data_IF_550396482545
#
_entry.id   IF_550396482545
#
_cell.length_a   1.000
_cell.length_b   1.000
_cell.length_c   1.000
_cell.angle_alpha   90.00
_cell.angle_beta   90.00
_cell.angle_gamma   90.00
#
_symmetry.space_group_name_H-M   'P 1'
#
loop_
_entity.id
_entity.type
_entity.pdbx_description
1 polymer ?
#
# COMPACT_ATOMS: atom_id res chain seq x y z
N UNK A 1 20.99 6.32 30.41
CA UNK A 1 20.92 4.31 30.25
C UNK A 1 19.25 4.00 30.18
N UNK A 2 18.68 4.87 30.37
CA UNK A 2 17.22 4.20 30.30
C UNK A 2 16.50 4.64 29.13
N UNK A 3 16.75 5.23 28.17
CA UNK A 3 16.72 6.16 26.85
C UNK A 3 16.93 4.87 25.92
N UNK A 4 17.99 4.16 25.73
CA UNK A 4 18.27 2.73 25.24
C UNK A 4 17.62 1.28 25.12
N UNK A 5 17.82 1.31 26.60
CA UNK A 5 16.30 -0.07 27.42
C UNK A 5 14.97 0.45 26.79
N UNK A 6 14.36 1.49 26.45
CA UNK A 6 12.94 1.81 26.16
C UNK A 6 12.97 1.41 24.48
N UNK A 7 14.18 1.54 23.37
CA UNK A 7 14.54 1.15 22.05
C UNK A 7 14.18 -0.20 22.25
N UNK A 8 15.12 -0.76 22.83
CA UNK A 8 15.31 -2.29 23.00
C UNK A 8 14.07 -2.84 23.25
N UNK A 9 13.34 -2.36 24.01
CA UNK A 9 11.78 -3.16 24.74
C UNK A 9 10.71 -2.82 23.50
N UNK A 10 10.81 -1.73 22.93
CA UNK A 10 9.59 -1.40 21.85
C UNK A 10 10.21 -2.70 20.52
N UNK A 11 11.53 -2.94 20.47
CA UNK A 11 11.98 -3.84 19.35
C UNK A 11 11.60 -5.22 19.06
N UNK A 12 11.21 -5.78 19.84
CA UNK A 12 11.16 -7.14 20.69
C UNK A 12 9.65 -7.32 20.75
N UNK A 13 8.86 -6.48 21.12
CA UNK A 13 7.51 -6.57 21.51
C UNK A 13 6.69 -6.17 20.43
N UNK A 14 6.95 -5.40 19.45
CA UNK A 14 6.46 -4.98 18.18
C UNK A 14 6.87 -5.22 17.30
N UNK A 15 7.28 -6.08 17.12
CA UNK A 15 7.56 -7.56 15.92
C UNK A 15 6.85 -8.73 16.39
N UNK A 16 6.47 -8.71 17.01
CA UNK A 16 5.06 -10.04 17.21
C UNK A 16 4.32 -9.27 17.33
N UNK A 17 3.64 -8.47 17.70
CA UNK A 17 2.66 -7.60 17.14
C UNK A 17 2.41 -7.24 15.62
N UNK A 18 3.49 -6.82 14.77
CA UNK A 18 3.48 -6.90 13.38
C UNK A 18 3.55 -8.16 12.85
N UNK A 19 4.21 -9.02 13.44
CA UNK A 19 4.42 -10.94 12.52
C UNK A 19 2.43 -11.37 13.15
N UNK A 20 1.97 -10.63 13.89
CA UNK A 20 0.30 -11.05 14.25
C UNK A 20 -0.75 -10.26 12.93
N UNK A 21 -0.26 -9.31 12.81
CA UNK A 21 -1.22 -8.29 11.76
C UNK A 21 -0.77 -8.96 10.51
N UNK A 22 0.71 -9.34 10.44
CA UNK A 22 1.01 -9.60 9.25
C UNK A 22 0.40 -11.24 8.65
N UNK A 23 0.00 -11.36 9.61
CA UNK A 23 -1.03 -13.06 9.61
C UNK A 23 -2.46 -12.75 8.66
N UNK A 24 -3.32 -11.33 8.68
CA UNK A 24 -4.23 -11.14 8.08
C UNK A 24 -4.07 -10.65 6.61
N UNK A 25 -2.46 -10.81 6.22
CA UNK A 25 -2.20 -10.41 4.96
C UNK A 25 -1.67 -11.65 3.99
N UNK A 26 -1.56 -12.69 4.75
CA UNK A 26 -1.11 -13.97 4.52
C UNK A 26 -1.86 -14.81 3.33
N UNK A 27 -3.85 -14.89 3.78
CA UNK A 27 -4.61 -15.12 2.62
C UNK A 27 -4.61 -14.18 1.15
N UNK A 28 -3.95 -12.92 1.18
CA UNK A 28 -4.09 -12.04 0.17
C UNK A 28 -2.73 -11.86 -0.35
N UNK A 29 -2.05 -12.57 -0.37
CA UNK A 29 -0.53 -12.86 -1.08
C UNK A 29 -0.65 -12.32 -2.24
N UNK A 30 -1.92 -13.42 -3.07
CA UNK A 30 -2.27 -12.76 -4.86
C UNK A 30 -1.79 -11.51 -5.30
N UNK A 31 -2.37 -10.50 -4.06
CA UNK A 31 -2.68 -8.77 -5.04
C UNK A 31 -1.39 -8.06 -4.34
N UNK A 32 -1.03 -9.03 -2.99
CA UNK A 32 0.73 -8.16 -2.68
C UNK A 32 1.14 -8.56 -3.51
N UNK A 33 1.66 -9.98 -4.58
CA UNK A 33 2.15 -10.08 -5.13
C UNK A 33 2.31 -9.48 -6.57
N UNK A 34 1.03 -8.80 -6.77
CA UNK A 34 0.57 -8.35 -7.85
C UNK A 34 1.10 -6.71 -8.10
N UNK A 35 1.03 -6.60 -6.48
CA UNK A 35 1.24 -4.78 -6.61
C UNK A 35 2.92 -5.19 -6.50
N UNK A 36 3.59 -5.94 -5.78
CA UNK A 36 4.85 -6.10 -5.80
C UNK A 36 5.65 -5.80 -7.01
N UNK A 37 4.74 -6.68 -7.64
CA UNK A 37 5.41 -7.30 -9.03
C UNK A 37 5.39 -5.80 -10.24
N UNK A 38 4.25 -5.00 -10.27
CA UNK A 38 4.25 -3.69 -10.81
C UNK A 38 5.38 -2.71 -10.36
N UNK A 39 5.84 -2.72 -9.47
CA UNK A 39 6.96 -1.37 -8.52
C UNK A 39 7.60 -1.84 -9.69
N UNK A 40 8.64 -2.62 -10.05
CA UNK A 40 9.77 -2.76 -11.52
C UNK A 40 9.47 -1.81 -12.19
N UNK A 41 7.87 -2.40 -12.97
CA UNK A 41 7.46 -2.05 -14.11
C UNK A 41 7.62 -0.32 -14.33
N UNK A 42 6.72 0.06 -12.99
CA UNK A 42 6.85 1.74 -13.00
C UNK A 42 7.74 2.30 -13.06
N UNK A 43 9.06 1.68 -12.31
CA UNK A 43 10.08 2.15 -11.76
C UNK A 43 10.69 2.09 -13.31
N UNK A 44 10.96 1.46 -13.57
CA UNK A 44 11.83 1.32 -15.19
C UNK A 44 10.87 2.41 -15.86
N UNK A 45 9.59 1.94 -16.17
CA UNK A 45 9.41 3.12 -17.34
C UNK A 45 8.96 4.39 -16.57
N UNK A 46 9.61 5.23 -15.25
CA UNK A 46 9.87 6.24 -15.20
C UNK A 46 11.10 7.03 -15.84
N UNK A 47 12.01 5.84 -15.86
CA UNK A 47 13.37 6.21 -16.04
C UNK A 47 13.52 6.06 -17.39
N UNK A 48 12.64 5.21 -18.19
CA UNK A 48 12.45 5.53 -19.13
C UNK A 48 12.08 6.47 -20.12
N UNK A 49 10.87 7.16 -19.19
CA UNK A 49 10.33 8.29 -19.83
C UNK A 49 11.46 9.61 -19.58
N UNK A 50 12.06 9.68 -18.81
CA UNK A 50 13.07 10.88 -18.19
C UNK A 50 14.39 10.47 -19.24
N UNK A 51 14.85 9.20 -19.70
CA UNK A 51 15.70 9.59 -20.46
C UNK A 51 15.36 9.72 -22.18
N UNK A 52 14.07 9.18 -22.31
CA UNK A 52 13.21 9.33 -23.32
C UNK A 52 12.98 11.20 -23.71
N UNK A 53 12.54 12.22 -22.64
CA UNK A 53 12.76 12.98 -22.58
C UNK A 53 14.46 13.95 -23.00
N UNK A 54 14.99 13.14 -22.94
CA UNK A 54 16.39 14.18 -22.72
C UNK A 54 17.04 13.50 -23.87
N UNK A 55 16.64 12.80 -24.76
CA UNK A 55 16.91 12.36 -26.04
C UNK A 55 16.05 13.28 -27.34
N UNK A 56 14.76 13.30 -26.65
CA UNK A 56 13.67 14.18 -27.73
C UNK A 56 14.47 15.98 -27.31
N UNK A 57 15.08 16.21 -26.38
CA UNK A 57 15.99 17.87 -26.43
C UNK A 57 17.06 17.42 -27.55
N UNK A 58 17.71 16.79 -26.91
CA UNK A 58 19.17 16.98 -27.94
C UNK A 58 18.97 16.50 -28.75
N UNK A 59 17.87 15.92 -29.30
CA UNK A 59 18.69 15.46 -30.82
C UNK A 59 17.95 15.76 -31.86
N UNK A 60 16.26 16.45 -31.40
CA UNK A 60 15.49 16.34 -32.31
C UNK A 60 14.83 17.83 -31.90
N UNK A 61 14.82 18.72 -30.73
CA UNK A 61 14.54 19.58 -30.68
C UNK A 61 16.05 20.81 -31.07
N UNK A 62 16.92 20.39 -31.03
CA UNK A 62 18.04 21.36 -30.74
C UNK A 62 18.55 21.35 -32.61
N UNK A 63 18.28 20.03 -32.98
CA UNK A 63 18.46 19.90 -34.94
C UNK A 63 17.85 19.79 -35.43
N UNK A 64 16.45 20.49 -35.24
CA UNK A 64 15.09 20.54 -35.98
C UNK A 64 14.33 19.90 -36.92
N UNK A 65 14.65 18.25 -36.66
CA UNK A 65 14.11 17.21 -36.96
C UNK A 65 12.81 16.67 -36.65
N UNK A 66 11.78 17.21 -37.60
CA UNK A 66 10.23 17.16 -37.21
C UNK A 66 9.71 15.76 -37.11
N UNK A 67 9.94 14.79 -38.19
CA UNK A 67 9.95 13.51 -37.94
C UNK A 67 10.27 12.29 -37.02
N UNK A 68 11.86 12.77 -36.79
CA UNK A 68 12.29 12.51 -35.65
C UNK A 68 11.50 12.79 -34.03
N UNK A 69 10.90 14.03 -33.95
CA UNK A 69 10.48 14.38 -32.82
C UNK A 69 8.99 13.83 -33.09
N UNK A 70 8.09 13.81 -33.90
CA UNK A 70 7.20 12.52 -33.29
C UNK A 70 7.29 11.57 -33.35
N UNK A 71 7.93 10.71 -33.95
CA UNK A 71 8.14 9.66 -33.42
C UNK A 71 8.47 9.64 -31.80
N UNK A 72 9.52 9.79 -31.42
CA UNK A 72 9.95 9.47 -30.00
C UNK A 72 9.34 10.12 -28.85
N UNK A 73 7.88 11.67 -29.68
CA UNK A 73 7.34 11.72 -28.71
C UNK A 73 6.16 10.85 -28.86
N UNK A 74 5.63 10.38 -29.60
CA UNK A 74 4.73 8.90 -29.54
C UNK A 74 5.01 7.79 -28.65
N UNK A 75 6.43 7.93 -29.05
CA UNK A 75 6.60 6.76 -27.88
C UNK A 75 6.77 7.15 -26.26
N UNK A 76 7.26 8.19 -26.02
CA UNK A 76 7.15 8.83 -25.09
C UNK A 76 5.88 8.79 -24.06
N UNK A 77 5.06 9.01 -24.80
CA UNK A 77 3.07 9.09 -24.77
C UNK A 77 2.88 7.67 -24.51
N UNK A 78 3.08 6.58 -25.15
CA UNK A 78 2.74 4.91 -24.71
C UNK A 78 3.39 4.84 -23.62
N UNK A 79 5.02 4.91 -23.74
CA UNK A 79 5.55 4.62 -22.34
C UNK A 79 4.94 5.30 -21.19
N UNK A 80 4.73 6.69 -20.85
CA UNK A 80 3.78 7.15 -20.15
C UNK A 80 2.06 6.35 -19.92
N UNK A 81 1.98 6.20 -21.06
CA UNK A 81 0.12 5.21 -21.06
C UNK A 81 0.55 3.66 -20.06
N UNK A 82 1.48 2.81 -20.65
CA UNK A 82 1.84 1.64 -19.69
C UNK A 82 1.92 1.40 -18.84
N UNK A 83 3.01 3.46 -18.33
CA UNK A 83 3.40 3.04 -16.75
C UNK A 83 2.29 3.49 -15.82
N UNK A 84 0.93 4.21 -16.80
CA UNK A 84 -0.14 4.69 -15.92
C UNK A 84 -0.90 3.47 -15.58
N UNK A 85 -0.91 2.34 -16.73
CA UNK A 85 -1.60 1.24 -16.71
C UNK A 85 -1.20 0.70 -15.02
N UNK A 86 0.34 0.17 -15.02
CA UNK A 86 0.73 -0.11 -14.41
C UNK A 86 0.88 0.13 -12.61
N UNK A 87 0.77 1.71 -12.39
CA UNK A 87 0.77 2.26 -11.38
C UNK A 87 -0.57 2.41 -10.70
N UNK A 88 -1.89 2.13 -11.54
CA UNK A 88 -2.99 1.80 -11.49
C UNK A 88 -3.12 0.74 -11.10
N UNK A 89 -2.63 -0.27 -11.89
CA UNK A 89 -2.71 -1.74 -11.17
C UNK A 89 -1.86 -1.56 -9.65
N UNK A 90 -1.07 -0.95 -9.59
CA UNK A 90 -0.08 -1.23 -8.30
C UNK A 90 -1.27 -0.38 -7.10
N UNK A 91 -1.36 0.43 -7.40
CA UNK A 91 -2.49 1.26 -6.41
C UNK A 91 -3.81 0.34 -6.21
N UNK A 92 -4.59 0.17 -7.45
CA UNK A 92 -5.93 -0.78 -6.84
C UNK A 92 -5.43 -2.17 -6.16
N UNK A 93 -4.18 -3.20 -6.51
CA UNK A 93 -4.09 -4.21 -5.68
C UNK A 93 -3.15 -4.21 -4.73
N UNK A 94 -2.74 -2.61 -4.10
CA UNK A 94 -2.23 -2.63 -2.58
C UNK A 94 -3.40 -2.16 -2.22
N UNK A 95 -4.43 -1.56 -2.47
CA UNK A 95 -5.63 -0.76 -1.74
C UNK A 95 -6.35 -1.95 -1.49
N UNK A 96 -6.79 -3.09 -2.15
CA UNK A 96 -7.57 -4.19 -2.35
C UNK A 96 -6.90 -5.65 -1.07
N UNK A 97 -5.46 -5.33 -1.20
CA UNK A 97 -4.65 -6.40 -0.06
C UNK A 97 -4.98 -5.69 0.85
N UNK A 98 -4.92 -4.21 1.36
CA UNK A 98 -4.97 -3.43 2.46
C UNK A 98 -6.23 -3.74 3.16
N UNK A 99 -7.21 -3.38 2.27
CA UNK A 99 -8.93 -3.71 2.81
C UNK A 99 -9.02 -4.76 2.80
N UNK A 100 -8.58 -5.90 1.90
CA UNK A 100 -9.57 -7.30 2.22
C UNK A 100 -8.34 -7.86 4.27
N UNK A 101 -7.63 -6.94 4.16
CA UNK A 101 -6.94 -7.53 5.23
C UNK A 101 -7.43 -7.13 6.71
N UNK A 102 -7.88 -5.81 6.45
CA UNK A 102 -7.97 -4.48 7.76
C UNK A 102 -10.23 -5.55 7.67
N UNK A 103 -10.67 -5.78 6.79
CA UNK A 103 -12.02 -6.38 7.02
C UNK A 103 -12.00 -8.08 7.48
N UNK A 104 -10.66 -8.86 7.49
CA UNK A 104 -10.54 -10.11 7.92
C UNK A 104 -10.21 -10.05 9.81
N UNK A 105 -9.44 -8.72 9.54
CA UNK A 105 -9.33 -8.06 10.99
C UNK A 105 -10.53 -7.69 11.96
N UNK A 106 -11.38 -6.65 11.03
CA UNK A 106 -12.57 -6.59 11.55
C UNK A 106 -13.28 -7.75 12.07
N UNK A 107 -13.58 -8.57 11.24
CA UNK A 107 -14.72 -9.72 11.49
C UNK A 107 -13.97 -10.70 12.91
N UNK A 108 -12.81 -10.26 12.79
CA UNK A 108 -11.96 -11.23 13.78
C UNK A 108 -12.29 -11.07 15.10
N UNK A 109 -12.25 -9.68 15.12
CA UNK A 109 -11.95 -8.41 16.51
C UNK A 109 -14.37 -8.51 16.92
N UNK A 110 -14.82 -8.45 15.73
CA UNK A 110 -16.05 -8.81 16.33
C UNK A 110 -16.86 -9.78 16.82
N UNK A 111 -16.34 -11.02 16.36
CA UNK A 111 -15.68 -12.14 16.91
C UNK A 111 -16.08 -12.75 18.46
N UNK A 112 -14.72 -11.70 18.52
CA UNK A 112 -14.41 -11.89 19.71
C UNK A 112 -15.17 -10.97 21.20
N UNK A 113 -15.70 -9.90 20.45
CA UNK A 113 -16.35 -8.68 20.97
C UNK A 113 -17.60 -9.95 21.91
N UNK A 114 -18.21 -10.21 20.93
CA UNK A 114 -19.63 -10.91 21.09
C UNK A 114 -19.50 -12.16 21.53
N UNK A 115 -18.71 -12.27 22.07
CA UNK A 115 -17.91 -13.36 23.36
C UNK A 115 -17.45 -13.24 24.63
N UNK A 116 -17.73 -11.82 24.64
CA UNK A 116 -17.37 -11.73 26.09
C UNK A 116 -18.30 -11.97 27.11
N UNK A 117 -18.15 -12.22 28.23
CA UNK A 117 -18.74 -12.43 29.51
C UNK A 117 -20.03 -11.56 30.16
N UNK A 118 -21.32 -11.31 30.29
CA UNK A 118 -22.46 -10.56 30.32
C UNK A 118 -22.07 -9.73 31.15
N UNK A 119 -21.03 -10.16 32.66
CA UNK A 119 -20.49 -9.28 33.35
C UNK A 119 -19.20 -8.30 33.04
N UNK A 120 -19.01 -7.85 31.44
CA UNK A 120 -18.15 -7.20 31.19
C UNK A 120 -19.40 -6.09 30.51
N UNK A 121 -19.83 -6.83 29.78
CA UNK A 121 -20.92 -5.64 29.62
C UNK A 121 -22.16 -4.82 30.52
N UNK A 122 -22.20 -5.32 31.25
CA UNK A 122 -22.46 -4.60 32.81
C UNK A 122 -21.78 -3.18 33.11
N UNK A 123 -20.74 -3.39 32.51
CA UNK A 123 -19.71 -2.10 33.16
C UNK A 123 -19.42 -0.94 31.95
N UNK A 124 -19.39 -1.99 30.57
CA UNK A 124 -19.26 -1.18 29.42
C UNK A 124 -19.54 -1.63 28.33
N UNK A 125 -21.22 -0.25 27.87
CA UNK A 125 -22.11 -0.98 27.01
C UNK A 125 -21.33 -1.37 25.60
N UNK A 126 -22.31 -2.54 25.39
CA UNK A 126 -21.76 -2.85 24.02
C UNK A 126 -21.35 -1.52 22.74
N UNK A 127 -21.91 -0.77 22.60
CA UNK A 127 -22.05 0.25 21.59
C UNK A 127 -20.72 0.88 21.93
N UNK A 128 -20.59 1.64 23.04
CA UNK A 128 -19.31 1.87 23.33
C UNK A 128 -17.90 1.11 22.69
N UNK A 129 -18.20 -0.42 23.58
CA UNK A 129 -16.71 -1.24 23.08
C UNK A 129 -16.82 -1.27 21.47
N UNK A 130 -17.92 -1.09 20.65
CA UNK A 130 -18.15 -1.08 19.24
C UNK A 130 -17.92 -0.30 18.58
N UNK A 131 -18.21 1.29 18.96
CA UNK A 131 -17.31 2.32 18.20
C UNK A 131 -16.20 2.07 18.80
N UNK A 132 -15.46 2.47 19.62
CA UNK A 132 -14.33 2.45 20.13
C UNK A 132 -12.94 1.15 19.30
N UNK A 133 -13.64 0.26 18.82
CA UNK A 133 -12.70 -0.75 18.03
C UNK A 133 -13.42 -0.39 16.97
N UNK A 134 -13.93 -0.16 16.26
CA UNK A 134 -14.36 0.60 14.68
C UNK A 134 -13.27 1.83 14.69
N UNK A 135 -13.59 2.40 15.29
CA UNK A 135 -12.56 3.77 15.28
C UNK A 135 -10.97 3.91 15.57
N UNK A 136 -10.55 2.40 16.54
CA UNK A 136 -9.14 2.23 16.34
C UNK A 136 -8.73 0.95 14.81
N UNK A 137 -9.55 0.43 14.53
CA UNK A 137 -9.91 0.00 13.09
C UNK A 137 -9.17 0.88 11.70
N UNK A 138 -10.29 1.88 12.27
CA UNK A 138 -10.04 3.12 10.99
C UNK A 138 -8.57 3.76 11.14
N UNK A 139 -8.49 4.05 12.48
CA UNK A 139 -7.19 4.78 12.79
C UNK A 139 -5.95 3.75 12.02
N UNK A 140 -5.76 2.40 12.24
CA UNK A 140 -4.77 2.11 11.38
C UNK A 140 -5.06 1.64 10.26
N UNK A 141 -6.34 1.32 9.22
CA UNK A 141 -6.83 1.63 8.23
C UNK A 141 -5.59 3.12 7.44
N UNK A 142 -5.90 3.66 7.86
CA UNK A 142 -5.45 5.46 7.61
C UNK A 142 -3.94 5.99 7.60
N UNK A 143 -3.52 4.74 8.86
CA UNK A 143 -2.09 4.94 9.05
C UNK A 143 -0.81 4.26 7.94
#
# INVERSE_FOLDING_TARGET
MSFFKKIEFLRSKDWKLIKRFGRYFAPHKKWIFISLASIPITTFGGILFLWLVERIIDDFILTGDIPGLKLYTLIAAAVLGINFLFDGLYSYSFTKAGGLAIMDMRRSLFGRSLRFPMRYYDKNPIGITLSRLTSDMESIAES
#
